data_IF_831403097266
#
_entry.id   IF_831403097266
#
_cell.length_a   1.000
_cell.length_b   1.000
_cell.length_c   1.000
_cell.angle_alpha   90.00
_cell.angle_beta   90.00
_cell.angle_gamma   90.00
#
_symmetry.space_group_name_H-M   'P 1'
#
loop_
_entity.id
_entity.type
_entity.pdbx_description
1 polymer ?
#
# COMPACT_ATOMS: atom_id res chain seq x y z
N UNK A 1 -8.69 -41.29 1.86
CA UNK A 1 -7.04 -41.42 1.01
C UNK A 1 -8.14 -41.07 -0.56
N UNK A 2 -7.86 -40.29 -1.18
CA UNK A 2 -8.23 -40.30 -2.86
C UNK A 2 -7.32 -39.89 -3.43
N UNK A 3 -6.58 -40.63 -4.14
CA UNK A 3 -5.30 -40.32 -5.33
C UNK A 3 -6.50 -40.01 -6.10
N UNK A 4 -6.07 -38.85 -7.09
CA UNK A 4 -6.46 -38.46 -7.98
C UNK A 4 -5.70 -38.65 -9.27
N UNK A 5 -5.62 -38.12 -10.63
CA UNK A 5 -4.69 -38.54 -11.01
C UNK A 5 -4.14 -37.27 -11.63
N UNK A 6 -2.66 -37.45 -11.86
CA UNK A 6 -1.60 -35.73 -12.14
C UNK A 6 -1.54 -35.24 -13.29
N UNK A 7 -2.67 -34.63 -13.85
CA UNK A 7 -2.82 -34.01 -14.82
C UNK A 7 -3.71 -32.61 -14.60
N UNK A 8 -3.83 -32.23 -13.39
CA UNK A 8 -4.53 -30.98 -12.91
C UNK A 8 -3.78 -30.39 -11.64
N UNK A 9 -2.77 -29.54 -11.69
CA UNK A 9 -2.42 -29.08 -10.89
C UNK A 9 -3.47 -27.86 -9.91
N UNK A 10 -3.65 -28.42 -8.82
CA UNK A 10 -4.54 -27.72 -8.04
C UNK A 10 -4.62 -28.53 -6.71
N UNK A 11 -4.09 -28.58 -5.68
CA UNK A 11 -4.08 -29.24 -4.06
C UNK A 11 -4.45 -28.30 -3.09
N UNK A 12 -5.72 -27.90 -2.68
CA UNK A 12 -5.67 -27.41 -1.85
C UNK A 12 -6.15 -29.00 -0.64
N UNK A 13 -5.26 -29.12 0.08
CA UNK A 13 -5.69 -30.34 1.04
C UNK A 13 -6.22 -29.73 2.42
N UNK A 14 -7.33 -30.00 2.56
CA UNK A 14 -8.43 -29.54 3.88
C UNK A 14 -8.04 -31.38 4.71
N UNK A 15 -7.76 -31.12 5.93
CA UNK A 15 -8.36 -32.08 6.80
C UNK A 15 -9.59 -30.91 8.21
N UNK A 16 -10.42 -31.40 7.22
CA UNK A 16 -12.08 -30.73 8.59
C UNK A 16 -12.93 -30.49 7.66
N UNK A 17 -13.50 -31.23 6.91
CA UNK A 17 -15.12 -31.37 6.59
C UNK A 17 -16.01 -30.03 6.62
N UNK A 18 -15.70 -29.04 5.48
CA UNK A 18 -16.77 -27.79 5.41
C UNK A 18 -16.49 -27.44 3.70
N UNK A 19 -16.98 -27.01 3.12
CA UNK A 19 -17.79 -27.42 1.92
C UNK A 19 -16.65 -26.39 1.42
N UNK A 20 -15.61 -27.09 0.14
CA UNK A 20 -14.63 -26.13 -0.37
C UNK A 20 -15.49 -26.16 -1.68
N UNK A 21 -16.37 -25.35 -2.60
CA UNK A 21 -16.75 -24.74 -4.14
C UNK A 21 -14.81 -24.23 -4.09
N UNK A 22 -13.83 -24.98 -5.22
CA UNK A 22 -13.05 -24.44 -5.49
C UNK A 22 -13.41 -23.76 -6.84
N UNK A 23 -14.13 -22.85 -6.90
CA UNK A 23 -14.01 -21.88 -8.19
C UNK A 23 -13.24 -21.45 -8.83
N UNK A 24 -12.85 -21.62 -10.11
CA UNK A 24 -12.21 -20.66 -11.11
C UNK A 24 -12.77 -19.52 -11.14
N UNK A 25 -12.09 -18.27 -11.55
CA UNK A 25 -13.15 -17.32 -11.60
C UNK A 25 -13.57 -17.32 -12.97
N UNK A 26 -14.81 -16.82 -13.20
CA UNK A 26 -15.16 -17.75 -14.60
C UNK A 26 -14.91 -16.32 -15.66
N UNK A 27 -14.11 -15.24 -15.25
CA UNK A 27 -13.25 -14.16 -15.96
C UNK A 27 -12.28 -14.46 -16.20
N UNK A 28 -11.59 -14.99 -15.40
CA UNK A 28 -9.33 -14.68 -15.40
C UNK A 28 -9.08 -16.23 -15.76
N UNK A 29 -9.79 -17.30 -15.48
CA UNK A 29 -9.23 -18.63 -15.11
C UNK A 29 -8.35 -19.20 -13.53
N UNK A 30 -8.56 -18.05 -12.87
CA UNK A 30 -7.47 -18.07 -11.76
C UNK A 30 -8.38 -18.80 -10.56
N UNK A 31 -7.70 -19.57 -9.92
CA UNK A 31 -8.33 -20.60 -8.77
C UNK A 31 -8.75 -19.42 -7.70
N UNK A 32 -9.80 -19.49 -6.57
CA UNK A 32 -9.68 -18.87 -5.96
C UNK A 32 -10.24 -20.07 -4.81
N UNK A 33 -9.11 -19.98 -3.62
CA UNK A 33 -9.16 -20.47 -2.46
C UNK A 33 -9.87 -19.85 -1.24
N UNK A 34 -11.25 -20.25 -1.61
CA UNK A 34 -11.88 -19.65 0.03
C UNK A 34 -12.65 -20.26 1.13
N UNK A 35 -11.87 -20.02 2.10
CA UNK A 35 -11.99 -20.13 3.23
C UNK A 35 -13.13 -19.99 3.99
N UNK A 36 -13.81 -21.07 4.23
CA UNK A 36 -15.50 -21.05 4.89
C UNK A 36 -15.36 -20.62 6.18
N UNK A 37 -16.35 -19.94 6.58
CA UNK A 37 -16.67 -19.28 7.93
C UNK A 37 -16.32 -20.46 9.54
N UNK A 38 -15.85 -21.33 8.79
CA UNK A 38 -15.10 -22.34 9.43
C UNK A 38 -14.79 -21.43 10.62
N UNK A 39 -14.65 -21.25 12.13
CA UNK A 39 -14.50 -21.10 13.23
C UNK A 39 -12.60 -21.78 13.70
N UNK A 40 -12.75 -23.04 12.88
CA UNK A 40 -11.13 -23.99 13.16
C UNK A 40 -10.33 -23.48 12.36
N UNK A 41 -9.18 -23.00 12.29
CA UNK A 41 -7.92 -23.08 11.69
C UNK A 41 -7.50 -24.08 10.53
N UNK A 42 -7.29 -23.46 9.25
CA UNK A 42 -6.96 -24.54 8.22
C UNK A 42 -5.45 -24.31 7.58
N UNK A 43 -4.99 -25.48 6.90
CA UNK A 43 -3.65 -25.61 6.11
C UNK A 43 -4.00 -25.44 4.80
N UNK A 44 -3.61 -24.68 4.44
CA UNK A 44 -3.95 -24.18 2.74
C UNK A 44 -2.66 -23.89 1.99
N UNK A 45 -2.43 -25.06 0.70
CA UNK A 45 -1.23 -24.87 0.11
C UNK A 45 -1.74 -24.30 -1.09
N UNK A 46 -1.71 -23.41 -2.25
CA UNK A 46 -2.49 -22.60 -3.26
C UNK A 46 -1.93 -23.63 -4.35
N UNK A 47 -0.16 -23.79 -4.49
CA UNK A 47 0.31 -24.74 -5.12
C UNK A 47 1.42 -23.99 -5.93
N UNK A 48 1.04 -24.42 -7.39
CA UNK A 48 1.61 -23.75 -8.49
C UNK A 48 1.07 -22.36 -9.28
N UNK A 49 1.87 -21.52 -9.99
CA UNK A 49 0.82 -20.30 -10.43
C UNK A 49 0.30 -19.00 -9.61
N UNK A 50 0.41 -17.95 -9.89
CA UNK A 50 -0.22 -16.96 -9.16
C UNK A 50 -1.87 -17.71 -8.60
N UNK A 51 -1.94 -17.54 -7.26
CA UNK A 51 -3.46 -17.38 -6.32
C UNK A 51 -3.86 -16.50 -6.06
N UNK A 52 -5.45 -16.93 -5.43
CA UNK A 52 -5.85 -15.90 -5.09
C UNK A 52 -6.71 -16.43 -3.75
N UNK A 53 -6.38 -16.49 -2.54
CA UNK A 53 -7.10 -17.41 -1.19
C UNK A 53 -7.67 -15.98 -0.48
N UNK A 54 -9.35 -15.80 -0.23
CA UNK A 54 -9.76 -15.46 0.45
C UNK A 54 -9.84 -16.13 1.70
N UNK A 55 -8.96 -14.95 3.02
CA UNK A 55 -9.29 -15.77 3.89
C UNK A 55 -10.86 -14.96 5.07
N UNK A 56 -10.51 -16.18 6.10
CA UNK A 56 -11.97 -16.25 6.90
C UNK A 56 -11.57 -16.72 8.49
N UNK A 57 -12.26 -16.70 8.87
CA UNK A 57 -12.33 -17.09 10.49
C UNK A 57 -11.69 -17.98 10.84
N UNK A 58 -10.68 -18.16 11.74
CA UNK A 58 -9.70 -19.16 12.23
C UNK A 58 -8.13 -18.72 12.30
N UNK A 59 -7.63 -19.76 12.91
CA UNK A 59 -5.94 -19.58 12.45
C UNK A 59 -5.55 -19.77 11.53
N UNK A 60 -5.33 -19.89 10.56
CA UNK A 60 -5.29 -20.62 9.58
C UNK A 60 -3.51 -20.84 8.95
N UNK A 61 -3.16 -21.42 8.61
CA UNK A 61 -1.71 -21.91 7.91
C UNK A 61 -2.00 -21.65 6.37
N UNK A 62 -1.49 -20.49 6.09
CA UNK A 62 -1.57 -20.15 4.39
C UNK A 62 -0.01 -19.87 3.75
N UNK A 63 0.10 -21.47 2.84
CA UNK A 63 1.30 -21.32 1.91
C UNK A 63 0.86 -21.10 0.41
N UNK A 64 1.19 -19.54 -0.20
CA UNK A 64 0.76 -19.13 -1.42
C UNK A 64 1.20 -20.82 -2.69
N UNK A 65 2.45 -21.15 -2.31
CA UNK A 65 3.32 -21.73 -3.50
C UNK A 65 3.87 -21.32 -4.24
N UNK A 66 4.56 -22.01 -5.12
CA UNK A 66 4.93 -21.25 -6.32
C UNK A 66 3.81 -20.31 -7.30
N UNK A 67 4.68 -19.09 -7.36
CA UNK A 67 4.19 -18.22 -8.13
C UNK A 67 4.82 -17.04 -7.84
N UNK A 68 4.41 -15.69 -8.22
CA UNK A 68 5.05 -13.96 -8.30
C UNK A 68 4.15 -13.40 -7.51
N UNK A 69 2.69 -13.74 -7.51
CA UNK A 69 1.84 -12.99 -7.32
C UNK A 69 0.61 -13.38 -6.60
N UNK A 70 0.85 -14.27 -5.58
CA UNK A 70 0.13 -15.12 -4.36
C UNK A 70 -0.77 -13.89 -3.68
N UNK A 71 -1.48 -14.16 -3.41
CA UNK A 71 -2.46 -13.08 -2.21
C UNK A 71 -3.47 -13.51 -1.77
N UNK A 72 -3.06 -12.70 -0.97
CA UNK A 72 -4.26 -12.81 0.48
C UNK A 72 -5.36 -12.21 0.86
N UNK A 73 -6.97 -12.02 0.35
CA UNK A 73 -7.66 -11.21 0.35
C UNK A 73 -8.54 -10.95 1.55
N UNK A 74 -9.06 -10.36 2.67
CA UNK A 74 -9.92 -10.58 3.69
C UNK A 74 -11.16 -8.94 3.21
N UNK A 75 -11.31 -9.27 2.28
CA UNK A 75 -12.68 -8.02 1.97
C UNK A 75 -13.90 -8.61 2.34
N UNK A 76 -14.15 -9.94 3.00
CA UNK A 76 -15.43 -10.43 3.72
C UNK A 76 -15.36 -10.50 5.72
N UNK A 77 -13.91 -9.93 5.86
CA UNK A 77 -13.78 -9.72 7.39
C UNK A 77 -14.98 -8.64 7.19
N UNK A 78 -15.62 -8.58 9.06
CA UNK A 78 -16.35 -7.87 9.20
C UNK A 78 -16.00 -7.09 10.52
N UNK A 79 -14.32 -6.61 10.46
CA UNK A 79 -13.50 -6.19 11.31
C UNK A 79 -12.63 -5.67 10.47
N UNK A 80 -11.70 -4.93 10.97
CA UNK A 80 -10.06 -4.37 10.72
C UNK A 80 -9.30 -5.89 10.38
N UNK A 81 -8.22 -6.10 9.55
CA UNK A 81 -7.47 -7.18 9.48
C UNK A 81 -6.08 -6.11 9.84
N UNK A 82 -5.11 -7.01 10.79
CA UNK A 82 -3.46 -6.55 10.41
C UNK A 82 -2.72 -7.79 10.22
N UNK A 83 -2.57 -7.78 8.90
CA UNK A 83 -1.13 -8.61 8.05
C UNK A 83 0.21 -8.08 8.07
N UNK A 84 1.14 -8.72 8.64
CA UNK A 84 2.31 -8.91 8.43
C UNK A 84 3.59 -9.99 7.73
N UNK A 85 3.15 -9.91 6.56
CA UNK A 85 4.17 -10.71 5.89
C UNK A 85 5.70 -10.52 6.23
N UNK A 86 6.26 -9.27 6.75
CA UNK A 86 7.61 -9.85 6.92
C UNK A 86 7.81 -10.53 8.37
N UNK A 87 7.03 -11.12 9.00
CA UNK A 87 6.76 -11.52 10.22
C UNK A 87 5.85 -12.64 9.85
N UNK A 88 5.28 -12.77 8.94
CA UNK A 88 4.06 -14.18 8.04
C UNK A 88 3.22 -14.05 9.38
N UNK A 89 2.84 -13.23 9.97
CA UNK A 89 1.54 -13.41 10.86
C UNK A 89 0.43 -12.09 10.33
N UNK A 90 -1.30 -12.56 11.10
CA UNK A 90 -2.11 -12.21 10.69
C UNK A 90 -2.80 -11.62 12.90
N UNK A 91 -3.27 -10.34 12.24
CA UNK A 91 -4.30 -10.48 13.86
C UNK A 91 -5.88 -9.96 13.92
N UNK A 92 -6.09 -10.19 14.50
CA UNK A 92 -7.76 -8.77 14.44
C UNK A 92 -8.32 -9.73 13.39
N UNK A 93 -10.28 -9.35 12.95
CA UNK A 93 -10.76 -9.84 12.39
C UNK A 93 -11.22 -11.34 11.71
N UNK A 94 -10.48 -11.53 10.83
CA UNK A 94 -10.26 -12.82 9.91
C UNK A 94 -9.22 -13.74 9.88
N UNK A 95 -7.95 -12.19 9.61
CA UNK A 95 -6.28 -12.35 10.34
C UNK A 95 -6.06 -13.46 11.40
N UNK A 96 -6.92 -13.03 12.32
CA UNK A 96 -6.45 -13.35 13.49
C UNK A 96 -5.71 -14.61 13.47
N UNK A 97 -4.65 -14.90 14.04
CA UNK A 97 -3.99 -15.71 14.19
C UNK A 97 -3.43 -16.47 12.75
N UNK A 98 -3.59 -16.51 11.78
CA UNK A 98 -2.64 -16.46 10.73
C UNK A 98 -1.20 -16.55 10.29
N UNK A 99 -1.10 -17.58 9.90
CA UNK A 99 0.15 -17.36 9.33
C UNK A 99 0.41 -17.91 7.93
N UNK A 100 1.37 -17.03 6.97
CA UNK A 100 1.65 -16.49 5.80
C UNK A 100 2.80 -17.16 5.20
N UNK A 101 2.99 -17.98 4.40
CA UNK A 101 4.67 -18.29 3.72
C UNK A 101 3.65 -17.99 2.01
N UNK A 102 4.84 -17.69 1.23
CA UNK A 102 4.92 -17.59 -0.10
C UNK A 102 3.65 -16.76 -0.47
N UNK A 103 3.80 -15.18 -0.16
CA UNK A 103 2.51 -14.80 -0.32
C UNK A 103 3.34 -13.56 -0.44
N UNK A 104 3.04 -12.84 -1.85
CA UNK A 104 3.54 -11.16 -2.01
C UNK A 104 2.17 -10.36 -2.25
N UNK A 105 0.85 -10.70 -2.17
CA UNK A 105 -0.16 -9.82 -1.76
C UNK A 105 -1.33 -10.18 -1.24
N UNK A 106 -2.27 -8.35 -0.65
CA UNK A 106 -2.59 -8.38 0.78
C UNK A 106 -4.22 -7.33 0.28
N UNK A 107 -5.13 -7.99 -0.06
CA UNK A 107 -6.01 -7.31 0.43
C UNK A 107 -6.66 -6.89 1.49
N UNK A 108 -7.30 -6.26 2.04
CA UNK A 108 -7.47 -5.64 3.34
C UNK A 108 -9.31 -5.93 3.24
N UNK A 109 -9.60 -5.21 4.06
CA UNK A 109 -11.50 -5.57 4.41
C UNK A 109 -12.39 -4.16 4.19
N UNK A 110 -13.20 -3.87 4.56
CA UNK A 110 -13.78 -2.71 4.80
C UNK A 110 -13.45 -1.95 5.74
N UNK A 111 -12.62 -2.02 6.73
CA UNK A 111 -12.51 -1.29 7.99
C UNK A 111 -11.21 -0.72 8.02
N UNK A 112 -10.68 -0.15 9.05
CA UNK A 112 -9.44 0.36 8.72
C UNK A 112 -7.66 -0.44 8.84
N UNK A 113 -7.70 -1.09 8.18
CA UNK A 113 -6.61 -2.07 8.14
C UNK A 113 -5.03 -1.53 8.67
N UNK A 114 -4.38 -2.51 8.59
CA UNK A 114 -3.16 -2.20 9.31
C UNK A 114 -1.85 -3.42 8.39
N UNK A 115 -1.63 -3.52 6.78
CA UNK A 115 -0.79 -3.93 5.80
C UNK A 115 0.56 -4.02 5.70
N UNK A 116 1.42 -4.38 6.11
CA UNK A 116 2.94 -4.79 6.44
C UNK A 116 3.56 -5.42 5.11
N UNK A 117 4.15 -5.41 4.58
CA UNK A 117 5.06 -5.97 3.21
C UNK A 117 5.75 -6.81 4.30
N UNK A 118 6.52 -7.73 3.18
CA UNK A 118 8.16 -7.93 3.62
C UNK A 118 9.27 -7.73 2.49
N UNK A 119 9.78 -8.22 2.98
CA UNK A 119 11.11 -7.87 1.84
C UNK A 119 11.26 -8.00 0.54
N UNK A 120 9.92 -8.78 -0.03
CA UNK A 120 9.99 -8.97 -1.66
C UNK A 120 9.30 -7.82 -2.07
N UNK A 121 8.93 -8.32 -3.66
CA UNK A 121 8.07 -7.53 -3.90
C UNK A 121 6.38 -7.86 -3.60
N UNK A 122 5.61 -6.45 -2.82
CA UNK A 122 4.48 -6.44 -2.48
C UNK A 122 3.46 -6.02 -3.30
N UNK A 123 2.29 -6.65 -3.54
CA UNK A 123 1.22 -5.60 -3.29
C UNK A 123 0.09 -5.16 -2.29
N UNK A 124 -0.33 -4.43 -1.93
CA UNK A 124 -0.95 -4.14 -0.38
C UNK A 124 -2.24 -3.45 -0.98
N UNK A 125 -3.18 -3.22 -0.78
CA UNK A 125 -4.54 -2.65 -1.29
C UNK A 125 -5.07 -2.50 0.02
N UNK A 126 -5.19 -1.41 0.80
CA UNK A 126 -6.16 -1.65 1.81
C UNK A 126 -7.76 -1.72 2.21
N UNK A 127 -8.37 -0.96 0.79
CA UNK A 127 -9.72 -1.78 1.00
C UNK A 127 -10.47 -0.36 1.15
N UNK A 128 -11.64 -0.31 1.59
CA UNK A 128 -12.71 0.59 2.24
C UNK A 128 -11.98 1.01 4.04
N UNK A 129 -11.77 2.27 4.08
CA UNK A 129 -11.83 2.53 5.59
C UNK A 129 -10.35 3.70 5.55
N UNK A 130 -9.75 3.62 7.05
CA UNK A 130 -8.70 4.33 6.97
C UNK A 130 -7.81 3.81 7.17
N UNK A 131 -6.95 3.28 6.25
CA UNK A 131 -5.85 2.13 6.35
C UNK A 131 -4.59 2.76 6.71
N UNK A 132 -3.70 1.72 6.95
CA UNK A 132 -2.05 1.75 7.51
C UNK A 132 -1.23 0.87 6.39
N UNK A 133 -0.58 1.36 5.69
CA UNK A 133 0.24 0.60 4.53
C UNK A 133 1.46 0.84 4.61
N UNK A 134 2.34 -0.04 5.10
CA UNK A 134 4.00 -0.34 5.31
C UNK A 134 4.57 -1.05 4.62
N UNK A 135 5.93 -0.57 3.73
CA UNK A 135 6.54 -1.09 3.40
C UNK A 135 8.10 -1.98 4.28
N UNK A 136 8.49 -2.70 3.94
CA UNK A 136 10.00 -2.92 4.59
C UNK A 136 11.43 -2.80 3.36
N UNK A 137 12.39 -2.49 3.37
CA UNK A 137 12.47 -0.84 2.52
C UNK A 137 14.06 -1.87 1.82
N UNK A 138 13.28 -3.33 1.57
CA UNK A 138 14.54 -4.25 1.45
C UNK A 138 14.33 -4.74 -0.61
N UNK A 139 13.19 -4.47 -0.99
CA UNK A 139 12.70 -4.66 -2.38
C UNK A 139 12.21 -2.87 -2.65
N UNK A 140 12.03 -3.04 -4.15
CA UNK A 140 12.29 -1.42 -4.80
C UNK A 140 10.73 -1.59 -5.83
N UNK A 141 10.34 -2.80 -5.73
CA UNK A 141 9.31 -2.76 -6.57
C UNK A 141 7.76 -3.09 -6.29
N UNK A 142 7.32 -2.28 -5.06
CA UNK A 142 6.25 -1.87 -4.09
C UNK A 142 4.74 -1.70 -5.22
N UNK A 143 4.07 -1.93 -4.67
CA UNK A 143 2.56 -1.28 -4.95
C UNK A 143 1.81 -1.25 -4.28
N UNK A 144 1.38 -0.04 -3.36
CA UNK A 144 0.84 0.32 -2.38
C UNK A 144 -0.66 1.11 -3.00
N UNK A 145 -1.69 0.78 -2.11
CA UNK A 145 -3.32 1.42 -3.02
C UNK A 145 -4.04 1.52 -1.55
N UNK A 146 -3.89 2.57 -0.93
CA UNK A 146 -5.35 2.53 0.36
C UNK A 146 -6.13 2.71 0.02
N UNK A 147 -6.81 2.95 -1.29
CA UNK A 147 -8.47 2.70 -1.73
C UNK A 147 -9.29 3.74 -1.17
N UNK A 148 -10.29 3.54 -0.59
CA UNK A 148 -11.61 4.53 -0.39
C UNK A 148 -11.19 4.85 1.17
N UNK A 149 -10.59 5.62 1.75
CA UNK A 149 -11.18 6.82 2.83
C UNK A 149 -10.18 7.47 3.41
N UNK A 150 -9.24 7.40 4.16
CA UNK A 150 -7.87 8.30 4.82
C UNK A 150 -7.11 7.74 4.90
N UNK A 151 -6.06 7.53 4.54
CA UNK A 151 -5.03 6.18 4.32
C UNK A 151 -3.61 6.89 4.35
N UNK A 152 -2.65 6.40 5.26
CA UNK A 152 -1.34 6.10 4.98
C UNK A 152 -0.67 5.25 5.15
N UNK A 153 0.25 6.13 4.00
CA UNK A 153 1.44 5.22 3.21
C UNK A 153 3.03 5.52 4.66
N UNK A 154 3.06 4.78 5.10
CA UNK A 154 4.41 4.57 5.93
C UNK A 154 5.89 4.23 5.28
N UNK A 155 6.22 5.17 4.98
CA UNK A 155 7.39 5.11 4.16
C UNK A 155 8.75 4.97 4.98
N UNK A 156 8.95 4.85 6.24
CA UNK A 156 9.72 5.07 7.58
C UNK A 156 10.28 3.80 7.73
N UNK A 157 11.67 3.64 7.38
CA UNK A 157 12.47 2.26 7.69
C UNK A 157 13.77 2.30 8.50
N UNK A 158 14.49 1.43 8.46
CA UNK A 158 15.81 0.95 9.49
C UNK A 158 16.71 1.71 8.79
N UNK A 159 16.71 1.21 7.42
CA UNK A 159 17.63 1.82 6.07
C UNK A 159 17.25 2.74 5.26
N UNK A 160 18.67 3.75 5.12
CA UNK A 160 18.03 4.77 4.06
C UNK A 160 17.44 4.18 2.42
N UNK A 161 17.08 5.30 2.14
CA UNK A 161 16.12 4.42 1.11
C UNK A 161 15.99 6.09 0.07
N UNK A 162 16.13 5.58 -1.21
CA UNK A 162 16.13 7.21 -2.17
C UNK A 162 15.23 6.30 -3.20
N UNK A 163 13.80 6.95 -3.21
CA UNK A 163 12.61 6.48 -3.90
C UNK A 163 12.45 7.86 -5.05
N UNK A 164 12.69 7.89 -6.43
CA UNK A 164 12.44 8.55 -7.77
C UNK A 164 11.09 8.44 -8.70
N UNK A 165 10.70 8.94 -9.34
CA UNK A 165 9.61 9.14 -10.25
C UNK A 165 9.45 7.57 -11.21
N UNK A 166 10.67 6.75 -11.56
CA UNK A 166 10.44 5.90 -12.42
C UNK A 166 10.05 4.52 -11.58
N UNK A 167 10.79 4.49 -9.90
CA UNK A 167 9.73 3.76 -8.81
C UNK A 167 8.84 4.01 -8.40
N UNK A 168 8.20 5.24 -8.32
CA UNK A 168 7.13 5.35 -7.20
C UNK A 168 5.73 5.49 -8.69
N UNK A 169 5.79 5.85 -9.93
CA UNK A 169 5.01 6.31 -10.84
C UNK A 169 4.04 5.28 -10.79
N UNK A 170 4.43 3.67 -10.33
CA UNK A 170 3.33 2.56 -9.93
C UNK A 170 2.83 2.31 -8.81
N UNK A 171 4.07 3.11 -7.74
CA UNK A 171 4.19 2.33 -6.30
C UNK A 171 2.89 2.83 -5.14
N UNK A 172 2.38 4.42 -5.21
CA UNK A 172 1.39 4.98 -4.28
C UNK A 172 0.27 5.24 -5.36
N UNK A 173 -0.71 4.52 -4.82
CA UNK A 173 -2.19 5.62 -5.43
C UNK A 173 -2.96 5.89 -4.47
N UNK A 174 -3.72 6.77 -4.05
CA UNK A 174 -4.86 6.76 -3.13
C UNK A 174 -4.82 6.74 -1.43
N UNK A 175 -3.51 7.99 -1.31
CA UNK A 175 -3.23 7.85 -0.20
C UNK A 175 -3.36 9.61 0.72
N UNK A 176 -3.45 9.85 1.55
CA UNK A 176 -3.35 11.26 1.87
C UNK A 176 -2.72 11.42 3.20
N UNK A 177 -1.67 10.64 3.93
CA UNK A 177 -0.29 10.69 4.25
C UNK A 177 0.84 9.81 3.51
N UNK A 178 1.82 10.42 3.60
CA UNK A 178 2.96 9.95 3.41
C UNK A 178 3.74 10.47 5.01
N UNK A 179 3.96 9.10 5.41
CA UNK A 179 4.34 9.02 7.00
C UNK A 179 5.73 8.48 6.81
N UNK A 180 6.86 9.28 7.14
CA UNK A 180 8.38 8.65 6.96
C UNK A 180 8.78 8.18 7.95
N UNK A 181 8.29 8.44 8.77
CA UNK A 181 8.69 8.13 10.51
C UNK A 181 9.04 6.34 10.71
N UNK A 182 10.54 6.70 11.17
CA UNK A 182 10.52 5.14 10.97
C UNK A 182 12.12 5.06 12.40
N UNK A 183 12.62 3.84 12.21
CA UNK A 183 13.63 3.89 13.58
C UNK A 183 14.66 4.40 13.24
N UNK A 184 15.48 4.70 11.95
CA UNK A 184 16.95 4.81 12.04
C UNK A 184 17.39 5.81 10.87
N UNK A 185 16.81 4.93 9.45
CA UNK A 185 17.14 5.85 8.37
C UNK A 185 16.41 6.73 7.67
N UNK A 186 17.01 7.66 6.78
CA UNK A 186 16.49 8.09 5.80
C UNK A 186 15.98 8.23 4.55
N UNK A 187 14.77 8.76 4.27
CA UNK A 187 14.20 8.45 3.31
C UNK A 187 13.67 9.65 2.30
N UNK A 188 14.51 9.65 1.42
CA UNK A 188 14.31 10.80 -0.49
C UNK A 188 13.55 10.36 -0.84
N UNK A 189 12.60 10.78 -1.07
CA UNK A 189 11.26 10.97 -2.15
C UNK A 189 11.68 12.32 -2.97
N UNK A 190 11.37 11.82 -4.45
CA UNK A 190 11.15 12.47 -5.75
C UNK A 190 9.88 12.15 -6.25
N UNK A 191 8.92 13.57 -6.44
CA UNK A 191 7.39 13.05 -7.07
C UNK A 191 7.75 14.28 -8.06
N UNK A 192 7.22 13.72 -9.54
CA UNK A 192 6.78 14.74 -10.26
C UNK A 192 5.23 15.34 -10.01
N UNK A 193 4.71 16.44 -10.73
CA UNK A 193 2.77 16.28 -10.42
C UNK A 193 2.01 15.56 -10.91
N UNK A 194 2.42 14.92 -11.93
CA UNK A 194 1.69 13.54 -12.26
C UNK A 194 1.79 12.21 -10.93
N UNK A 195 2.99 12.20 -10.68
CA UNK A 195 2.86 11.31 -8.79
C UNK A 195 2.04 11.74 -7.77
N UNK A 196 2.06 12.87 -7.94
CA UNK A 196 0.96 14.18 -6.84
C UNK A 196 -0.35 13.63 -7.06
N UNK A 197 -0.54 13.92 -8.44
CA UNK A 197 -1.96 13.53 -8.63
C UNK A 197 -2.57 11.81 -8.88
N UNK A 198 -1.85 11.29 -9.16
CA UNK A 198 -1.93 9.65 -8.62
C UNK A 198 -2.11 9.56 -7.12
N UNK A 199 -1.18 10.02 -6.40
CA UNK A 199 -1.60 9.97 -5.13
C UNK A 199 -3.30 10.40 -4.40
N UNK A 200 -3.29 11.79 -4.60
CA UNK A 200 -4.65 12.55 -4.63
C UNK A 200 -6.06 12.28 -5.29
N UNK A 201 -5.67 11.53 -6.54
CA UNK A 201 -6.91 11.26 -7.25
C UNK A 201 -7.89 9.74 -6.83
N UNK A 202 -7.43 9.35 -6.09
CA UNK A 202 -8.39 8.55 -5.69
C UNK A 202 -8.73 8.25 -3.75
N UNK A 203 -8.22 9.68 -3.21
CA UNK A 203 -8.65 10.22 -2.27
C UNK A 203 -10.39 10.57 -2.21
N UNK A 204 -11.19 9.34 -1.95
CA UNK A 204 -12.64 9.47 -2.17
C UNK A 204 -12.78 11.18 -1.87
N UNK A 205 -13.93 11.75 -2.42
CA UNK A 205 -14.68 13.19 -2.42
C UNK A 205 -14.99 13.74 -1.02
N UNK A 206 -15.13 12.86 0.12
CA UNK A 206 -15.89 12.91 1.42
C UNK A 206 -14.67 12.99 2.86
N UNK A 207 -13.16 12.91 3.09
CA UNK A 207 -12.23 13.33 3.28
C UNK A 207 -11.99 14.94 3.79
N UNK A 208 -11.76 15.57 4.92
CA UNK A 208 -11.12 16.65 5.36
C UNK A 208 -9.90 17.05 4.29
N UNK A 209 -9.62 16.30 3.36
CA UNK A 209 -7.75 15.87 3.01
C UNK A 209 -8.18 15.79 1.35
N UNK A 210 -9.26 16.11 0.73
CA UNK A 210 -9.56 16.10 -0.75
C UNK A 210 -8.64 17.43 -1.43
N UNK A 211 -7.67 16.83 -2.19
CA UNK A 211 -6.74 17.59 -2.81
C UNK A 211 -5.49 18.08 -2.01
N UNK A 212 -5.35 17.47 -0.75
CA UNK A 212 -4.11 17.45 0.11
C UNK A 212 -3.52 16.35 0.24
N UNK A 213 -2.07 16.67 0.31
CA UNK A 213 -1.04 16.07 0.62
C UNK A 213 -0.32 15.99 1.79
N UNK A 214 -0.88 15.23 2.84
CA UNK A 214 -0.13 15.72 4.41
C UNK A 214 1.04 14.77 3.94
N UNK A 215 2.23 15.29 4.75
CA UNK A 215 3.96 14.95 4.77
C UNK A 215 4.02 15.13 5.84
N UNK A 216 4.77 13.80 6.80
CA UNK A 216 5.20 13.72 8.34
C UNK A 216 6.66 13.31 8.34
N UNK A 217 7.73 13.95 8.19
CA UNK A 217 8.91 13.75 7.93
C UNK A 217 9.18 13.39 9.56
N UNK A 218 10.21 12.27 10.11
CA UNK A 218 10.93 12.43 11.01
C UNK A 218 12.51 13.13 11.36
N UNK A 219 13.14 13.04 12.88
CA UNK A 219 14.26 13.63 12.54
C UNK A 219 15.64 13.37 11.59
N UNK A 220 15.63 11.85 10.89
CA UNK A 220 16.23 11.37 10.53
C UNK A 220 16.87 11.99 9.10
N UNK A 221 16.53 12.91 8.78
CA UNK A 221 17.02 13.66 7.97
C UNK A 221 16.60 13.58 6.06
N UNK A 222 15.46 13.05 6.48
CA UNK A 222 14.48 12.71 5.18
C UNK A 222 14.06 13.91 4.61
N UNK A 223 13.99 13.84 3.04
CA UNK A 223 13.54 14.74 2.47
C UNK A 223 12.68 14.44 1.25
N UNK A 224 11.74 15.16 0.70
CA UNK A 224 10.59 15.34 -0.27
C UNK A 224 11.24 16.64 -1.46
N UNK A 225 11.62 15.83 -2.81
CA UNK A 225 11.57 16.66 -3.94
C UNK A 225 10.89 16.49 -4.50
N UNK A 226 10.58 17.61 -5.23
CA UNK A 226 9.21 18.02 -6.29
C UNK A 226 10.23 18.84 -7.50
N UNK A 227 9.61 17.64 -8.88
CA UNK A 227 10.30 18.18 -9.61
C UNK A 227 9.60 18.60 -10.80
N UNK A 228 10.32 19.55 -11.06
CA UNK A 228 9.72 20.73 -12.28
C UNK A 228 10.05 20.10 -13.28
N UNK A 229 8.98 19.30 -13.77
CA UNK A 229 10.00 19.33 -15.55
C UNK A 229 8.94 20.00 -16.55
N UNK A 230 8.36 21.07 -16.28
CA UNK A 230 8.28 22.13 -16.99
C UNK A 230 7.17 21.51 -16.89
N UNK A 231 6.18 20.80 -16.55
CA UNK A 231 4.67 20.60 -16.74
C UNK A 231 3.96 21.05 -15.40
N UNK A 232 4.71 21.54 -14.00
CA UNK A 232 4.41 21.85 -12.72
C UNK A 232 4.42 23.29 -12.30
N UNK A 233 3.98 24.19 -11.30
CA UNK A 233 5.30 24.86 -10.85
C UNK A 233 4.90 24.64 -9.39
N UNK A 234 5.58 25.41 -8.63
CA UNK A 234 5.46 24.85 -7.09
C UNK A 234 5.74 26.71 -5.94
N UNK A 235 4.70 26.98 -4.93
CA UNK A 235 4.77 28.09 -4.34
C UNK A 235 4.70 27.38 -2.90
N UNK A 236 5.70 27.87 -2.10
CA UNK A 236 5.95 27.41 -0.76
C UNK A 236 5.54 28.69 0.39
N UNK A 237 4.88 28.84 1.00
CA UNK A 237 4.30 29.44 1.78
C UNK A 237 5.86 30.04 3.04
N UNK A 238 6.98 29.43 2.84
CA UNK A 238 8.26 29.72 3.64
C UNK A 238 9.11 30.27 3.29
N UNK A 239 9.07 30.47 1.93
CA UNK A 239 9.89 31.08 1.07
C UNK A 239 9.75 32.61 1.30
N UNK A 240 10.70 33.73 0.85
CA UNK A 240 11.03 35.05 1.03
C UNK A 240 10.46 35.57 0.02
N UNK A 241 10.32 34.68 -1.25
CA UNK A 241 9.64 35.21 -2.58
C UNK A 241 7.95 35.05 -2.44
N UNK A 242 7.99 34.42 -1.55
CA UNK A 242 6.52 33.88 -1.43
C UNK A 242 5.30 35.52 -1.01
N UNK A 243 6.03 36.02 -0.64
CA UNK A 243 5.26 37.39 -0.75
C UNK A 243 5.25 38.17 -1.91
N UNK A 244 5.85 37.88 -2.95
CA UNK A 244 5.86 38.50 -4.11
C UNK A 244 5.28 37.67 -5.64
N UNK A 245 4.54 36.11 -4.84
CA UNK A 245 4.02 35.70 -5.91
C UNK A 245 4.75 34.90 -7.18
N UNK A 246 6.03 34.91 -6.88
CA UNK A 246 7.14 34.08 -7.76
C UNK A 246 6.78 32.74 -7.20
N UNK A 247 6.24 31.53 -8.65
CA UNK A 247 6.06 30.65 -8.24
C UNK A 247 8.10 29.59 -8.81
N UNK A 248 8.33 28.75 -8.06
CA UNK A 248 9.51 28.00 -8.58
C UNK A 248 9.18 27.28 -9.89
N UNK A 249 9.57 28.16 -11.63
CA UNK A 249 9.29 27.48 -12.71
C UNK A 249 10.53 27.00 -12.87
N UNK A 250 11.05 26.15 -13.12
CA UNK A 250 11.63 25.15 -13.79
C UNK A 250 13.24 25.06 -12.88
N UNK A 251 13.19 24.89 -11.61
CA UNK A 251 13.73 24.62 -10.71
C UNK A 251 13.00 23.41 -10.08
N UNK A 252 14.11 22.07 -9.24
CA UNK A 252 13.67 21.41 -8.85
C UNK A 252 13.81 21.94 -6.98
N UNK A 253 12.09 21.52 -6.21
CA UNK A 253 12.31 22.20 -5.12
C UNK A 253 12.09 21.04 -4.09
N UNK A 254 12.93 21.23 -3.01
CA UNK A 254 13.45 20.39 -1.92
C UNK A 254 13.26 20.47 -0.34
N UNK A 255 12.17 19.76 0.34
CA UNK A 255 12.13 20.08 1.95
C UNK A 255 12.65 18.72 2.56
N UNK A 256 13.15 19.76 3.37
CA UNK A 256 13.67 18.63 4.48
C UNK A 256 13.73 19.11 6.00
N UNK A 257 13.33 18.35 7.21
CA UNK A 257 12.91 18.58 8.32
C UNK A 257 12.27 19.35 8.90
N UNK A 258 12.04 20.24 9.87
CA UNK A 258 11.10 20.27 11.29
C UNK A 258 10.62 21.60 11.18
N UNK A 259 9.94 22.11 10.27
CA UNK A 259 8.90 23.35 9.70
C UNK A 259 7.90 23.18 9.49
N UNK A 260 6.88 23.86 10.34
CA UNK A 260 5.58 23.67 9.01
C UNK A 260 5.63 24.35 8.11
N UNK A 261 5.22 23.57 7.23
CA UNK A 261 5.15 24.46 5.86
C UNK A 261 3.74 23.77 5.14
N UNK A 262 3.42 24.74 4.21
CA UNK A 262 2.71 24.62 3.25
C UNK A 262 3.48 24.90 1.60
N UNK A 263 2.86 24.13 0.79
CA UNK A 263 3.36 23.65 -0.72
C UNK A 263 2.50 23.69 -1.59
N UNK A 264 1.93 24.63 -2.61
CA UNK A 264 0.66 24.36 -3.54
C UNK A 264 1.35 24.03 -4.62
N UNK A 265 1.03 22.98 -5.19
CA UNK A 265 1.00 22.60 -6.63
C UNK A 265 0.44 22.83 -7.76
N UNK A 266 0.92 23.72 -8.78
CA UNK A 266 -0.15 24.55 -9.95
C UNK A 266 0.40 23.75 -10.91
N UNK A 267 -0.75 23.98 -12.09
CA UNK A 267 -0.34 23.43 -13.66
C UNK A 267 0.50 24.08 -14.10
N UNK A 268 0.73 24.09 -15.62
CA UNK A 268 1.73 24.88 -15.88
C UNK A 268 1.33 26.10 -16.33
N UNK A 269 0.27 26.93 -16.45
CA UNK A 269 -0.47 28.03 -16.45
C UNK A 269 -0.36 28.60 -15.09
N UNK A 270 -0.71 28.22 -14.28
CA UNK A 270 -0.70 28.70 -12.92
C UNK A 270 -2.59 29.46 -12.52
N UNK A 271 -2.97 28.46 -13.36
CA UNK A 271 -4.60 28.41 -13.05
C UNK A 271 -5.40 27.76 -12.57
N UNK A 272 -4.73 26.30 -12.47
CA UNK A 272 -5.41 25.37 -11.58
C UNK A 272 -4.58 25.13 -10.04
N UNK A 273 -4.79 24.88 -9.32
CA UNK A 273 -4.23 24.44 -7.71
C UNK A 273 -4.96 22.93 -8.02
N UNK A 274 -3.38 21.98 -8.28
CA UNK A 274 -3.43 20.79 -8.40
C UNK A 274 -3.44 19.58 -6.79
N UNK A 275 -2.74 20.38 -5.72
CA UNK A 275 -2.67 19.95 -4.95
C UNK A 275 -2.07 20.86 -3.77
N UNK A 276 -2.42 20.52 -2.31
CA UNK A 276 -1.45 21.37 -1.18
C UNK A 276 -0.71 20.60 -0.51
N UNK A 277 0.39 20.28 -0.32
CA UNK A 277 0.97 19.64 0.16
C UNK A 277 1.31 20.39 1.74
N UNK A 278 1.21 19.62 2.83
CA UNK A 278 1.13 20.37 4.18
C UNK A 278 2.39 19.34 4.72
N UNK A 279 3.44 20.02 5.25
CA UNK A 279 4.70 19.49 5.54
C UNK A 279 5.13 19.58 7.02
N UNK A 280 5.06 18.60 8.52
CA UNK A 280 5.57 18.54 9.56
C UNK A 280 6.28 17.25 10.06
N UNK A 281 6.59 17.73 11.18
CA UNK A 281 7.48 16.62 11.62
C UNK A 281 6.16 16.00 13.09
#
# INVERSE_FOLDING_TARGET
MLILPSSIGSKAIHQGGSLFRGQTNPKTGKLIVGLSRDPTGNIVNAGDGDDTIHGAAGADIIDGGSGTRDRVVYDLSHDAVSVNLATGTGDKGFARGDTYTNIEDVVGSDFNDTLIGDANNNFLSGGRGNDLLRLDWSSINYRLDGGAGTDTINLGGTSNATLSGSSFSNLLSNAEFLDFSGTSGSVSLSLGGDDIQKILTGSSSTSSYAGVLDVKFDSSGDSLSLLSNGSYSYWNSSDANATSGKFNDGTNFSISGTTQQYVYVFDTNHTTLLATLYFHT
#
